data_IF_270721827427
#
_entry.id   IF_270721827427
#
_cell.length_a   1.000
_cell.length_b   1.000
_cell.length_c   1.000
_cell.angle_alpha   90.00
_cell.angle_beta   90.00
_cell.angle_gamma   90.00
#
_symmetry.space_group_name_H-M   'P 1'
#
loop_
_entity.id
_entity.type
_entity.pdbx_description
1 polymer ?
#
# COMPACT_ATOMS: atom_id res chain seq x y z
N UNK A 1 -0.90 -20.20 5.55
CA UNK A 1 -1.70 -18.87 6.39
C UNK A 1 -0.73 -17.71 5.57
N UNK A 2 0.59 -17.21 5.94
CA UNK A 2 1.44 -16.38 6.19
C UNK A 2 2.17 -16.80 4.35
N UNK A 3 2.72 -17.97 4.29
CA UNK A 3 3.94 -18.04 2.89
C UNK A 3 3.14 -17.88 1.88
N UNK A 4 1.42 -18.55 1.62
CA UNK A 4 0.76 -18.10 0.33
C UNK A 4 0.36 -16.60 0.38
N UNK A 5 0.49 -15.62 1.31
CA UNK A 5 0.14 -14.58 0.96
C UNK A 5 1.31 -13.64 0.50
N UNK A 6 2.66 -13.62 1.04
CA UNK A 6 3.68 -13.00 0.78
C UNK A 6 3.59 -13.14 -1.01
N UNK A 7 3.98 -14.89 -1.23
CA UNK A 7 3.85 -15.36 -2.80
C UNK A 7 2.95 -14.62 -3.56
N UNK A 8 1.76 -14.40 -3.70
CA UNK A 8 0.86 -13.79 -4.16
C UNK A 8 0.80 -12.20 -4.13
N UNK A 9 1.49 -11.60 -3.13
CA UNK A 9 1.83 -9.83 -2.90
C UNK A 9 3.26 -9.89 -3.62
N UNK A 10 4.38 -10.56 -3.99
CA UNK A 10 5.37 -10.68 -4.56
C UNK A 10 4.91 -10.58 -6.02
N UNK A 11 4.43 -11.88 -6.46
CA UNK A 11 3.86 -12.27 -8.47
C UNK A 11 3.32 -10.93 -8.58
N UNK A 12 1.79 -10.46 -6.98
CA UNK A 12 0.75 -9.46 -7.91
C UNK A 12 1.62 -7.86 -7.92
N UNK A 13 2.86 -7.56 -7.39
CA UNK A 13 4.54 -6.27 -7.70
C UNK A 13 4.85 -6.75 -8.92
N UNK A 14 5.25 -7.99 -9.43
CA UNK A 14 5.59 -8.32 -10.01
C UNK A 14 5.44 -8.50 -11.87
N UNK A 15 4.01 -8.83 -11.27
CA UNK A 15 3.02 -8.43 -12.81
C UNK A 15 2.53 -7.07 -12.77
N UNK A 16 2.54 -6.23 -11.52
CA UNK A 16 2.21 -4.72 -11.72
C UNK A 16 1.13 -4.50 -11.33
N UNK A 17 0.46 -5.93 -10.98
CA UNK A 17 -1.35 -5.93 -10.77
C UNK A 17 -1.26 -5.65 -9.26
N UNK A 18 -0.43 -5.41 -8.46
CA UNK A 18 -0.09 -4.74 -6.80
C UNK A 18 -1.11 -3.46 -6.64
N UNK A 19 -1.95 -3.06 -6.03
CA UNK A 19 -2.58 -1.91 -5.57
C UNK A 19 -1.45 -0.66 -5.84
N UNK A 20 -1.86 0.65 -6.06
CA UNK A 20 -0.97 1.84 -5.93
C UNK A 20 0.04 1.93 -4.76
N UNK A 21 -1.00 1.30 -3.29
CA UNK A 21 -0.60 1.33 -1.91
C UNK A 21 -0.58 0.66 -1.22
N UNK A 22 -0.53 0.23 -0.37
CA UNK A 22 -1.07 -0.53 1.24
C UNK A 22 -0.84 0.72 2.39
N UNK A 23 -2.16 0.78 2.49
CA UNK A 23 -2.27 1.75 4.05
C UNK A 23 -2.61 0.81 4.92
N UNK A 24 -2.02 0.93 6.78
CA UNK A 24 -2.13 0.22 7.14
C UNK A 24 -2.31 0.83 8.60
N UNK A 25 -2.64 0.21 9.49
CA UNK A 25 -3.15 0.96 10.72
C UNK A 25 -2.31 0.91 12.13
N UNK A 26 -1.30 0.03 11.99
CA UNK A 26 -0.05 -0.66 12.89
C UNK A 26 1.11 -0.85 11.58
N UNK A 27 2.26 -0.73 11.98
CA UNK A 27 3.71 -1.05 11.57
C UNK A 27 3.51 -2.68 10.79
N UNK A 28 3.96 -2.94 9.77
CA UNK A 28 3.32 -4.57 9.49
C UNK A 28 5.19 -4.49 8.89
N UNK A 29 6.12 -5.48 9.67
CA UNK A 29 7.32 -5.63 9.05
C UNK A 29 7.25 -6.97 7.76
N UNK A 30 6.14 -7.47 7.73
CA UNK A 30 6.03 -8.74 6.61
C UNK A 30 5.62 -7.33 5.52
N UNK A 31 4.79 -6.98 5.47
CA UNK A 31 4.36 -6.09 3.95
C UNK A 31 5.85 -5.17 4.13
N UNK A 32 6.19 -4.51 4.88
CA UNK A 32 8.05 -4.22 4.43
C UNK A 32 8.49 -4.55 3.85
N UNK A 33 9.10 -5.89 4.89
CA UNK A 33 9.72 -6.48 4.14
C UNK A 33 9.78 -7.00 2.83
N UNK A 34 8.29 -7.36 2.53
CA UNK A 34 8.11 -7.94 0.80
C UNK A 34 8.50 -7.08 -0.10
N UNK A 35 7.62 -5.92 0.12
CA UNK A 35 8.00 -4.57 -0.52
C UNK A 35 9.74 -4.22 -0.78
N UNK A 36 10.56 -4.72 0.44
CA UNK A 36 12.10 -4.47 0.21
C UNK A 36 12.62 -5.70 -0.65
N UNK A 37 12.06 -6.69 -0.72
CA UNK A 37 12.35 -8.09 -1.51
C UNK A 37 12.30 -7.89 -3.08
N UNK A 38 10.92 -7.15 -3.29
CA UNK A 38 10.10 -6.99 -4.68
C UNK A 38 11.06 -5.66 -5.09
N UNK A 39 11.30 -4.97 -4.72
CA UNK A 39 12.50 -4.12 -5.14
C UNK A 39 13.42 -4.87 -5.60
N UNK A 40 14.62 -5.43 -4.87
CA UNK A 40 15.48 -5.77 -4.98
C UNK A 40 15.72 -6.61 -6.35
N UNK A 41 14.09 -7.46 -5.82
CA UNK A 41 14.18 -8.63 -7.39
C UNK A 41 13.71 -8.21 -8.54
N UNK A 42 13.38 -7.10 -8.46
CA UNK A 42 11.89 -6.91 -9.64
C UNK A 42 12.42 -5.66 -10.17
N UNK A 43 13.26 -4.32 -9.57
CA UNK A 43 13.20 -3.07 -9.62
C UNK A 43 11.64 -2.64 -9.50
N UNK A 44 10.99 -3.12 -8.75
CA UNK A 44 9.60 -2.73 -8.97
C UNK A 44 9.06 -2.77 -7.13
N UNK A 45 8.26 -1.41 -6.22
CA UNK A 45 8.03 -1.52 -5.02
C UNK A 45 6.87 -1.33 -4.92
N UNK A 46 5.93 -1.47 -3.55
CA UNK A 46 5.06 -1.61 -3.43
C UNK A 46 5.23 -0.48 -1.89
N UNK A 47 3.99 1.27 -2.23
CA UNK A 47 4.53 1.64 -1.09
C UNK A 47 3.31 0.94 0.16
N UNK A 48 3.99 1.15 1.17
CA UNK A 48 3.62 0.68 2.62
C UNK A 48 3.50 1.58 3.65
N UNK A 49 2.34 2.35 3.66
CA UNK A 49 2.02 3.57 5.01
C UNK A 49 1.48 2.85 6.20
N UNK A 50 2.01 2.83 7.34
CA UNK A 50 1.17 3.14 8.39
C UNK A 50 0.65 4.82 9.08
N UNK A 51 -0.63 4.81 9.24
CA UNK A 51 -1.52 5.85 9.53
C UNK A 51 -1.72 5.88 10.85
N UNK A 52 -1.31 4.87 11.83
CA UNK A 52 -1.80 4.64 13.22
C UNK A 52 -3.72 4.39 13.06
N UNK A 53 -3.87 3.78 14.01
CA UNK A 53 -5.33 3.88 14.42
C UNK A 53 -6.51 4.71 13.94
N UNK A 54 -6.06 6.07 14.56
CA UNK A 54 -6.75 7.24 14.00
C UNK A 54 -6.92 7.80 12.72
N UNK A 55 -5.70 7.74 12.13
CA UNK A 55 -5.76 7.84 10.80
C UNK A 55 -6.70 7.11 9.92
N UNK A 56 -6.49 5.55 10.34
CA UNK A 56 -6.99 4.81 9.32
C UNK A 56 -8.38 4.91 9.44
N UNK A 57 -8.84 5.10 10.53
CA UNK A 57 -10.17 5.48 10.71
C UNK A 57 -10.86 6.44 9.87
N UNK A 58 -10.29 7.30 9.68
CA UNK A 58 -11.10 8.50 8.79
C UNK A 58 -10.72 7.85 6.93
N UNK A 59 -10.14 6.41 6.83
CA UNK A 59 -10.58 6.05 5.37
C UNK A 59 -11.66 5.74 5.19
N UNK A 60 -12.22 6.06 4.46
CA UNK A 60 -13.86 5.42 3.28
C UNK A 60 -13.32 4.44 2.37
N UNK A 61 -14.65 3.36 2.33
CA UNK A 61 -14.59 2.58 1.00
C UNK A 61 -15.23 3.46 0.00
N UNK A 62 -14.25 3.58 -1.38
CA UNK A 62 -14.31 4.41 -2.48
C UNK A 62 -13.86 5.72 -2.14
N UNK A 63 -13.16 6.32 -1.13
CA UNK A 63 -12.46 7.73 -0.88
C UNK A 63 -10.93 7.30 -2.03
N UNK A 64 -10.94 8.46 -2.49
CA UNK A 64 -9.54 9.09 -3.33
C UNK A 64 -8.82 9.10 -2.33
N UNK A 65 -7.48 8.89 -2.32
CA UNK A 65 -6.43 9.33 -1.56
C UNK A 65 -5.00 8.97 -2.42
N UNK A 66 -4.57 10.23 -1.87
CA UNK A 66 -3.18 10.78 -2.38
C UNK A 66 -2.02 10.11 -1.22
N UNK A 67 -0.81 8.96 -1.78
CA UNK A 67 0.29 8.48 -0.80
C UNK A 67 1.13 9.55 -1.36
N UNK A 68 2.06 10.52 -0.71
CA UNK A 68 3.84 11.60 -0.80
C UNK A 68 4.46 10.46 -0.70
N UNK A 69 5.58 10.99 -1.49
CA UNK A 69 7.17 10.33 -0.84
C UNK A 69 7.35 10.17 0.58
N UNK A 70 6.91 11.47 1.03
CA UNK A 70 7.19 11.49 2.54
C UNK A 70 6.75 10.64 3.64
N UNK A 71 5.35 9.78 3.07
CA UNK A 71 4.85 9.07 3.55
C UNK A 71 3.57 9.71 4.03
N UNK A 72 3.00 10.62 3.65
CA UNK A 72 1.65 11.53 4.05
C UNK A 72 0.61 11.04 2.99
N UNK A 73 -0.19 10.75 3.95
CA UNK A 73 -1.72 10.13 3.43
C UNK A 73 -2.53 11.80 2.95
N UNK A 74 -2.78 11.84 2.40
CA UNK A 74 -3.58 12.84 1.39
C UNK A 74 -5.27 12.40 1.24
N UNK A 75 -6.49 12.70 2.06
CA UNK A 75 -7.73 12.82 1.74
C UNK A 75 -8.32 13.31 0.33
N UNK A 76 -9.10 12.70 -0.59
CA UNK A 76 -9.62 13.93 -1.46
C UNK A 76 -11.50 13.67 -1.92
N UNK A 77 -11.96 14.22 -1.93
CA UNK A 77 -13.25 13.74 -2.48
C UNK A 77 -13.01 13.37 -4.44
N UNK A 78 -13.82 12.23 -4.20
CA UNK A 78 -13.46 11.64 -5.50
C UNK A 78 -13.57 12.82 -6.75
N UNK A 79 -12.95 13.04 -7.99
CA UNK A 79 -12.60 13.28 -9.10
C UNK A 79 -14.18 13.68 -9.43
N UNK A 80 -14.76 15.14 -9.40
CA UNK A 80 -16.43 15.29 -10.25
C UNK A 80 -16.02 14.48 -11.79
N UNK A 81 -16.80 13.56 -11.85
CA UNK A 81 -16.99 13.16 -13.49
C UNK A 81 -17.48 14.18 -14.17
N UNK A 82 -16.46 14.95 -15.30
CA UNK A 82 -16.52 15.48 -16.03
C UNK A 82 -16.61 15.27 -17.60
#
# INVERSE_FOLDING_TARGET
GSSTTTAVLLEAIRRGTAPAALVTSRVDSFLTLTAIVAEEMYGKTLPVVDVGPEGFRKLMDGAHARVERDGTVVLSAPPLLG
#
